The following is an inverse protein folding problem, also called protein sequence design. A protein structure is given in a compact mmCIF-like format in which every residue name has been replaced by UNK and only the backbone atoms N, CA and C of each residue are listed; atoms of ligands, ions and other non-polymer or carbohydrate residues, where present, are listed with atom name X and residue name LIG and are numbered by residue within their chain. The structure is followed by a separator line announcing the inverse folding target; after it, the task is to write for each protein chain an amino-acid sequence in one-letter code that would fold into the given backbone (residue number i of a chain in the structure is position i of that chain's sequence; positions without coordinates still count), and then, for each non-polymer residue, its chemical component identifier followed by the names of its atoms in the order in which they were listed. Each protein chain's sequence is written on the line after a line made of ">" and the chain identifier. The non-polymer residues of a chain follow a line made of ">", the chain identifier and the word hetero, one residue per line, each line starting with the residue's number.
data_IF_132301281041
#
_entry.id   IF_132301281041
#
_cell.length_a   1.000
_cell.length_b   1.000
_cell.length_c   1.000
_cell.angle_alpha   90.00
_cell.angle_beta   90.00
_cell.angle_gamma   90.00
#
_symmetry.space_group_name_H-M   'P 1'
#
loop_
_entity.id
_entity.type
_entity.pdbx_description
1 polymer ?
#
# COMPACT_ATOMS: atom_id res chain seq x y z
N UNK A 1 29.60 19.64 0.87
CA UNK A 1 28.83 21.40 0.91
C UNK A 1 27.35 20.96 1.03
N UNK A 2 26.99 21.94 1.84
CA UNK A 2 25.27 21.59 2.31
C UNK A 2 24.58 21.64 1.42
N UNK A 3 23.59 21.11 0.40
CA UNK A 3 22.60 21.35 -0.08
C UNK A 3 20.98 21.83 0.53
N UNK A 4 21.04 22.92 0.25
CA UNK A 4 19.51 23.57 1.30
C UNK A 4 18.31 23.24 -0.23
N UNK A 5 17.23 22.13 1.12
CA UNK A 5 16.04 21.75 0.23
C UNK A 5 14.79 22.59 0.78
N UNK A 6 13.93 23.84 -0.20
CA UNK A 6 12.91 24.26 0.21
C UNK A 6 11.64 22.70 0.33
N UNK A 7 11.34 22.47 1.78
CA UNK A 7 10.46 21.49 2.25
C UNK A 7 8.89 22.32 2.42
N UNK A 8 7.57 21.82 1.40
CA UNK A 8 6.39 22.38 1.56
C UNK A 8 6.56 22.63 3.09
N UNK A 9 5.27 23.46 3.91
CA UNK A 9 5.63 23.72 5.34
C UNK A 9 4.82 22.43 6.14
N UNK A 10 3.74 21.71 5.59
CA UNK A 10 3.44 20.27 6.00
C UNK A 10 4.11 19.49 5.86
N UNK A 11 5.18 19.17 5.46
CA UNK A 11 6.08 18.14 5.31
C UNK A 11 7.00 18.31 5.99
N UNK A 12 7.44 19.53 6.09
CA UNK A 12 8.46 20.36 7.44
C UNK A 12 7.73 19.54 9.08
N UNK A 13 6.31 20.19 9.21
CA UNK A 13 5.52 20.16 10.20
C UNK A 13 5.70 18.04 10.78
N UNK A 14 5.09 17.29 9.94
CA UNK A 14 5.46 16.39 9.87
C UNK A 14 6.69 15.83 10.23
N UNK A 15 7.52 15.93 9.54
CA UNK A 15 8.88 15.70 9.79
C UNK A 15 9.69 15.59 11.35
N UNK A 16 9.33 17.29 11.80
CA UNK A 16 9.32 17.64 12.93
C UNK A 16 8.89 16.83 14.07
N UNK A 17 7.51 16.55 13.84
CA UNK A 17 6.77 15.87 14.83
C UNK A 17 7.55 14.41 14.94
N UNK A 18 7.98 13.97 13.53
CA UNK A 18 8.38 12.85 13.75
C UNK A 18 9.79 12.19 13.98
N UNK A 19 10.46 13.18 14.00
CA UNK A 19 12.07 14.01 14.80
C UNK A 19 11.76 13.78 16.36
N UNK A 20 10.60 14.39 16.80
CA UNK A 20 10.49 14.20 18.23
C UNK A 20 10.51 13.11 18.62
N UNK A 21 9.34 12.20 18.07
CA UNK A 21 8.73 11.22 18.26
C UNK A 21 10.04 10.20 18.55
N UNK A 22 10.61 10.28 17.49
CA UNK A 22 11.84 9.16 17.58
C UNK A 22 13.26 9.40 18.40
N UNK A 23 13.30 11.10 19.09
CA UNK A 23 14.18 11.72 19.79
C UNK A 23 15.35 11.69 18.80
N UNK A 24 15.64 11.98 17.77
CA UNK A 24 16.69 12.15 16.44
C UNK A 24 16.48 13.75 15.76
N UNK A 25 17.44 13.91 15.56
CA UNK A 25 17.28 15.30 15.00
C UNK A 25 16.37 15.53 13.37
N UNK A 26 15.79 16.52 13.47
CA UNK A 26 15.22 16.45 12.19
C UNK A 26 16.09 16.32 10.92
N UNK A 27 17.38 16.67 10.72
CA UNK A 27 18.26 16.33 9.60
C UNK A 27 18.44 15.22 9.59
N UNK A 28 18.66 14.24 10.51
CA UNK A 28 19.05 13.25 10.29
C UNK A 28 18.11 12.22 9.93
N UNK A 29 16.84 12.61 10.64
CA UNK A 29 15.08 12.19 10.08
C UNK A 29 15.00 12.05 8.17
N UNK A 30 15.49 13.64 8.26
CA UNK A 30 15.59 14.18 6.69
C UNK A 30 16.30 13.46 5.75
N UNK A 31 17.35 13.02 5.99
CA UNK A 31 19.11 12.72 5.47
C UNK A 31 18.93 10.69 4.74
N UNK A 32 18.37 10.47 6.41
CA UNK A 32 17.69 8.95 6.59
C UNK A 32 16.35 8.74 4.97
N UNK A 33 15.67 9.77 5.36
CA UNK A 33 14.77 9.24 4.31
C UNK A 33 15.06 9.89 2.94
N UNK A 34 15.68 10.61 2.89
CA UNK A 34 16.08 11.06 1.33
C UNK A 34 17.36 9.52 0.79
N UNK A 35 18.10 9.73 2.01
CA UNK A 35 18.81 8.49 1.45
C UNK A 35 18.47 6.89 0.89
N UNK A 36 17.16 6.42 1.77
CA UNK A 36 16.61 5.43 1.51
C UNK A 36 15.52 5.86 0.45
N UNK A 37 15.47 6.70 -0.33
CA UNK A 37 13.89 6.69 -1.75
C UNK A 37 15.28 7.12 -2.85
N UNK A 38 16.31 8.12 -2.20
CA UNK A 38 17.17 7.74 -3.43
C UNK A 38 17.76 6.54 -3.70
N UNK A 39 18.63 5.54 -2.84
CA UNK A 39 19.03 4.21 -3.26
C UNK A 39 17.65 3.36 -3.73
N UNK A 40 16.44 3.40 -3.11
CA UNK A 40 15.40 2.77 -3.75
C UNK A 40 14.78 3.19 -5.34
N UNK A 41 15.47 4.40 -5.67
CA UNK A 41 14.91 5.04 -7.17
C UNK A 41 16.18 4.15 -7.95
N UNK A 42 17.59 4.59 -8.06
CA UNK A 42 18.66 4.50 -8.35
C UNK A 42 19.10 3.00 -8.20
N UNK A 43 18.93 2.02 -7.50
CA UNK A 43 18.67 0.72 -7.62
C UNK A 43 18.77 -0.11 -9.42
N UNK A 44 19.72 -0.16 -9.89
CA UNK A 44 19.72 -0.88 -11.39
C UNK A 44 17.95 -1.50 -11.22
N UNK A 45 17.49 -1.30 -11.91
CA UNK A 45 16.62 -2.19 -12.34
C UNK A 45 17.06 -3.74 -13.32
N UNK A 46 16.59 -4.72 -12.53
CA UNK A 46 16.69 -6.02 -13.01
C UNK A 46 16.02 -6.11 -14.22
N UNK A 47 16.73 -6.77 -15.36
CA UNK A 47 15.28 -7.02 -16.30
C UNK A 47 14.43 -8.10 -15.55
N UNK A 48 14.63 -8.40 -14.10
CA UNK A 48 13.76 -9.68 -13.60
C UNK A 48 12.39 -8.41 -12.83
N UNK A 49 13.14 -6.79 -13.47
CA UNK A 49 11.60 -5.87 -12.69
C UNK A 49 11.13 -5.14 -13.52
N UNK A 50 10.79 -5.69 -14.88
CA UNK A 50 10.05 -5.77 -15.84
C UNK A 50 8.90 -6.40 -15.74
N UNK A 51 7.42 -5.97 -15.81
CA UNK A 51 6.40 -6.70 -15.70
C UNK A 51 6.16 -7.05 -17.24
N UNK A 52 6.05 -8.44 -17.85
CA UNK A 52 5.60 -8.94 -19.14
C UNK A 52 4.40 -8.54 -19.57
N UNK A 53 4.28 -8.00 -20.81
CA UNK A 53 2.70 -7.55 -21.21
C UNK A 53 1.48 -8.17 -20.71
N UNK A 54 2.01 -9.69 -20.34
CA UNK A 54 0.81 -10.26 -19.54
C UNK A 54 0.74 -10.77 -18.61
N UNK A 55 1.99 -9.99 -17.51
CA UNK A 55 1.89 -9.95 -16.53
C UNK A 55 0.87 -8.61 -15.93
N UNK A 56 1.36 -7.51 -16.55
CA UNK A 56 0.70 -6.44 -16.32
C UNK A 56 -0.67 -6.35 -16.61
N UNK A 57 -1.15 -7.20 -17.73
CA UNK A 57 -3.00 -7.05 -18.02
C UNK A 57 -3.51 -8.07 -16.62
N UNK A 58 -2.82 -8.76 -16.55
CA UNK A 58 -3.06 -9.49 -15.40
C UNK A 58 -3.44 -9.19 -13.59
N UNK A 59 -2.22 -8.37 -13.66
CA UNK A 59 -2.71 -7.20 -12.20
C UNK A 59 -3.59 -6.11 -12.39
N UNK A 60 -3.44 -5.34 -13.51
CA UNK A 60 -4.50 -4.43 -13.76
C UNK A 60 -5.92 -5.24 -13.96
N UNK A 61 -6.49 -6.28 -14.23
CA UNK A 61 -7.59 -6.75 -14.06
C UNK A 61 -7.81 -7.09 -12.56
N UNK A 62 -6.81 -7.49 -11.80
CA UNK A 62 -6.88 -7.73 -10.54
C UNK A 62 -7.09 -6.51 -9.83
N UNK A 63 -6.68 -5.74 -10.10
CA UNK A 63 -6.62 -4.12 -9.41
C UNK A 63 -7.93 -3.74 -9.54
N UNK A 64 -8.34 -3.55 -10.91
CA UNK A 64 -10.10 -3.62 -11.62
C UNK A 64 -11.07 -3.29 -10.86
N UNK A 65 -11.56 -4.62 -10.26
CA UNK A 65 -12.39 -5.30 -9.74
C UNK A 65 -13.01 -4.66 -8.50
N UNK A 66 -12.33 -3.64 -7.76
CA UNK A 66 -13.08 -3.24 -6.38
C UNK A 66 -13.24 -1.29 -6.85
N UNK A 67 -13.70 -1.09 -7.40
CA UNK A 67 -13.90 0.57 -7.76
C UNK A 67 -13.32 1.51 -6.15
N UNK A 68 -13.23 2.63 -6.49
CA UNK A 68 -12.76 3.35 -5.23
C UNK A 68 -14.46 3.93 -4.46
N UNK A 69 -15.27 3.89 -5.26
CA UNK A 69 -16.73 4.26 -4.27
C UNK A 69 -17.17 2.77 -3.06
N UNK A 70 -16.66 1.38 -3.91
CA UNK A 70 -16.91 0.64 -3.03
C UNK A 70 -15.81 0.44 -1.61
N UNK A 71 -14.18 0.93 -1.63
CA UNK A 71 -13.46 0.87 -0.75
C UNK A 71 -13.90 2.37 0.16
N UNK A 72 -14.43 3.20 -0.59
CA UNK A 72 -15.13 4.15 0.59
C UNK A 72 -16.25 4.38 1.40
N UNK A 73 -17.49 3.19 0.52
CA UNK A 73 -18.50 3.13 1.29
C UNK A 73 -17.69 1.97 2.64
N UNK A 74 -17.28 1.07 1.98
CA UNK A 74 -16.69 0.00 3.08
C UNK A 74 -15.98 0.59 4.60
N UNK A 75 -15.11 1.18 3.95
CA UNK A 75 -14.12 2.03 5.14
C UNK A 75 -15.63 2.93 5.90
N UNK A 76 -16.64 3.85 5.33
CA UNK A 76 -17.87 4.38 6.16
C UNK A 76 -18.31 3.34 7.30
N UNK A 77 -18.87 2.13 6.29
CA UNK A 77 -19.52 1.12 7.23
C UNK A 77 -18.53 0.89 8.62
N UNK A 78 -17.29 -0.23 8.33
CA UNK A 78 -16.14 0.15 9.25
C UNK A 78 -16.33 0.90 10.33
N UNK A 79 -16.70 2.36 10.34
CA UNK A 79 -16.52 3.50 11.09
C UNK A 79 -17.82 3.29 11.89
N UNK A 80 -18.69 3.05 11.30
CA UNK A 80 -20.30 3.17 12.08
C UNK A 80 -20.22 1.93 12.85
N UNK A 81 -20.09 0.82 12.38
CA UNK A 81 -19.59 -0.31 13.55
C UNK A 81 -19.10 0.40 14.86
N UNK A 82 -18.09 1.13 15.01
CA UNK A 82 -17.33 1.36 16.19
C UNK A 82 -18.10 2.18 16.90
N UNK A 83 -19.17 3.24 15.92
CA UNK A 83 -20.12 4.46 17.04
C UNK A 83 -21.08 3.98 17.41
N UNK A 84 -21.58 2.92 17.53
CA UNK A 84 -22.64 2.28 17.59
C UNK A 84 -24.14 2.35 16.79
N UNK A 85 -23.98 3.29 15.99
CA UNK A 85 -25.31 3.67 15.44
C UNK A 85 -25.56 3.02 14.02
N UNK A 86 -25.19 1.93 14.34
CA UNK A 86 -25.58 0.77 12.90
C UNK A 86 -26.80 0.39 12.80
N UNK A 87 -27.18 0.61 11.73
CA UNK A 87 -28.65 -0.09 11.46
C UNK A 87 -28.46 -1.47 11.16
N UNK A 88 -29.56 -2.29 10.90
CA UNK A 88 -29.30 -4.13 10.37
C UNK A 88 -29.19 -4.07 8.74
N UNK A 89 -29.95 -3.04 7.98
CA UNK A 89 -29.29 -3.18 6.94
C UNK A 89 -28.08 -2.51 6.28
N UNK A 90 -27.73 -1.50 7.67
CA UNK A 90 -25.72 -1.74 7.38
C UNK A 90 -24.93 -2.66 7.37
N UNK A 91 -25.45 -3.32 8.60
CA UNK A 91 -25.01 -4.47 8.87
C UNK A 91 -24.58 -6.24 7.95
N UNK A 92 -25.70 -5.81 7.04
CA UNK A 92 -26.02 -7.23 6.31
C UNK A 92 -25.19 -6.01 4.55
N UNK A 93 -25.74 -4.71 4.58
CA UNK A 93 -24.44 -4.58 3.35
C UNK A 93 -23.15 -4.79 4.03
N UNK A 94 -22.89 -3.87 5.16
CA UNK A 94 -21.10 -4.32 5.42
C UNK A 94 -20.56 -5.94 5.49
N UNK A 95 -21.69 -6.90 6.05
CA UNK A 95 -21.45 -8.41 5.45
C UNK A 95 -20.94 -8.31 4.31
N UNK A 96 -21.55 -7.89 3.64
CA UNK A 96 -21.67 -8.53 1.85
C UNK A 96 -20.53 -7.73 1.06
N UNK A 97 -20.50 -6.41 1.52
CA UNK A 97 -18.89 -6.04 0.81
C UNK A 97 -18.26 -6.94 1.73
N UNK A 98 -18.11 -7.13 2.91
CA UNK A 98 -16.75 -7.85 3.78
C UNK A 98 -16.18 -9.27 2.88
N UNK A 99 -17.51 -9.87 2.35
CA UNK A 99 -17.35 -11.13 1.79
C UNK A 99 -16.78 -10.61 0.37
N UNK A 100 -17.48 -9.77 -0.56
CA UNK A 100 -16.89 -9.32 -2.06
C UNK A 100 -15.10 -8.90 -1.61
N UNK A 101 -14.84 -8.10 -0.73
CA UNK A 101 -13.31 -7.91 -0.86
C UNK A 101 -12.84 -8.90 -0.15
N UNK A 102 -13.41 -10.08 0.51
CA UNK A 102 -12.41 -11.07 1.05
C UNK A 102 -12.17 -12.00 -0.70
N UNK A 103 -13.40 -12.38 -1.00
CA UNK A 103 -12.87 -13.30 -2.37
C UNK A 103 -12.38 -12.25 -3.21
N UNK A 104 -12.08 -10.79 -3.13
CA UNK A 104 -11.02 -10.13 -4.41
C UNK A 104 -9.77 -10.61 -3.80
N UNK A 105 -9.49 -10.13 -2.67
CA UNK A 105 -8.17 -10.37 -1.71
C UNK A 105 -7.45 -11.91 -1.88
N UNK A 106 -8.24 -12.83 -2.25
CA UNK A 106 -8.35 -14.20 -2.25
C UNK A 106 -7.64 -15.09 -4.04
N UNK A 107 -8.31 -13.65 -4.87
CA UNK A 107 -8.00 -14.05 -6.15
C UNK A 107 -6.99 -13.40 -6.58
N UNK A 108 -6.81 -12.04 -5.76
CA UNK A 108 -5.45 -11.19 -5.93
C UNK A 108 -3.95 -12.09 -5.27
N UNK A 109 -4.71 -12.21 -4.35
CA UNK A 109 -3.21 -13.58 -3.51
C UNK A 109 -2.79 -14.96 -4.63
N UNK A 110 -4.08 -15.58 -4.86
CA UNK A 110 -3.78 -16.42 -5.90
C UNK A 110 -3.08 -15.90 -7.00
N UNK A 111 -3.13 -14.99 -7.70
CA UNK A 111 -2.36 -14.38 -8.53
C UNK A 111 -0.73 -14.14 -8.72
N UNK A 112 -0.76 -13.33 -7.32
CA UNK A 112 0.52 -12.84 -7.18
C UNK A 112 1.54 -14.16 -6.46
N UNK A 113 0.86 -15.35 -6.44
CA UNK A 113 1.30 -17.01 -6.11
C UNK A 113 1.75 -17.31 -7.05
N UNK A 114 0.84 -17.22 -7.70
CA UNK A 114 1.21 -18.02 -9.18
C UNK A 114 2.11 -17.15 -10.16
N UNK A 115 2.32 -15.81 -10.29
CA UNK A 115 3.50 -15.03 -10.75
C UNK A 115 4.50 -15.13 -9.78
N UNK A 116 4.99 -15.31 -9.13
CA UNK A 116 5.85 -15.59 -8.11
C UNK A 116 6.68 -17.10 -8.45
N UNK A 117 5.49 -18.39 -8.66
CA UNK A 117 5.75 -19.20 -9.10
C UNK A 117 6.65 -19.79 -10.44
N UNK A 118 5.77 -18.86 -11.26
CA UNK A 118 6.14 -18.96 -12.62
C UNK A 118 7.73 -18.15 -13.18
N UNK A 119 7.99 -16.98 -12.22
CA UNK A 119 9.73 -16.13 -11.73
C UNK A 119 10.33 -16.94 -11.19
N UNK A 120 10.03 -18.01 -10.32
CA UNK A 120 11.17 -18.77 -9.43
C UNK A 120 11.27 -17.61 -7.96
N UNK A 121 10.01 -17.09 -7.94
CA UNK A 121 10.69 -15.77 -6.82
C UNK A 121 9.83 -16.12 -5.71
N UNK A 122 10.15 -15.73 -4.55
CA UNK A 122 9.97 -15.59 -3.42
C UNK A 122 8.69 -14.61 -2.68
N UNK A 123 7.65 -14.66 -2.70
CA UNK A 123 6.28 -13.92 -2.70
C UNK A 123 6.78 -12.88 -2.11
N UNK A 124 7.81 -12.36 -0.87
CA UNK A 124 8.07 -11.04 -0.27
C UNK A 124 8.62 -9.97 -1.55
N UNK A 125 9.87 -10.90 -2.20
CA UNK A 125 10.48 -10.59 -3.31
C UNK A 125 9.75 -9.90 -4.46
N UNK A 126 8.69 -10.73 -4.79
CA UNK A 126 7.86 -10.09 -5.71
C UNK A 126 6.60 -8.76 -5.28
N UNK A 127 6.34 -9.01 -4.41
CA UNK A 127 5.56 -8.38 -3.53
C UNK A 127 6.90 -6.66 -3.75
N UNK A 128 7.59 -6.78 -2.92
CA UNK A 128 8.47 -5.76 -3.35
C UNK A 128 9.09 -4.76 -5.12
N UNK A 129 8.97 -5.75 -5.42
CA UNK A 129 8.95 -5.22 -6.69
C UNK A 129 8.13 -4.77 -7.71
N UNK A 130 6.78 -5.42 -7.39
CA UNK A 130 5.52 -4.85 -7.88
C UNK A 130 5.24 -3.50 -7.32
N UNK A 131 5.91 -2.91 -6.32
CA UNK A 131 5.68 -2.09 -5.39
C UNK A 131 4.02 -1.85 -4.76
N UNK A 132 3.79 -3.12 -4.40
CA UNK A 132 2.37 -3.56 -3.98
C UNK A 132 2.67 -3.54 -2.77
N UNK A 133 1.69 -2.25 -2.02
CA UNK A 133 1.99 -2.44 -0.80
C UNK A 133 1.10 -3.29 -0.32
N UNK A 134 1.25 -3.73 1.08
CA UNK A 134 0.16 -4.43 1.77
C UNK A 134 -1.08 -3.13 1.47
N UNK A 135 -2.30 -3.71 1.54
CA UNK A 135 -2.74 -3.21 1.46
C UNK A 135 -3.30 -2.56 3.21
N UNK A 136 -3.36 -1.50 3.15
CA UNK A 136 -4.01 -0.39 4.20
C UNK A 136 -4.90 -0.96 5.41
N UNK A 137 -5.99 -2.47 5.11
CA UNK A 137 -6.88 -2.76 5.42
C UNK A 137 -6.46 -4.34 6.39
N UNK A 138 -4.80 -4.16 6.49
CA UNK A 138 -4.49 -5.36 7.36
C UNK A 138 -3.65 -4.69 8.61
N UNK A 139 -4.09 -4.25 9.13
CA UNK A 139 -3.39 -3.85 10.84
C UNK A 139 -2.65 -5.06 11.48
N UNK A 140 -1.83 -5.08 12.15
CA UNK A 140 -1.62 -5.69 13.20
C UNK A 140 -2.00 -5.49 14.50
#
# INVERSE_FOLDING_TARGET
>A
MPITLELSPDLENDLRIEATRRNVGVEKLASDYFSRSWRSRHRKRSPLDILTPGEQEVIEKLNAELTREFWHRYKELERKISDADFSEAEREEALEMSRRSEAWNVRRITAIDEMARRRGMKWDELMRQLKISHHPGAKA
#
